data_IF_379786937967
#
_entry.id   IF_379786937967
#
_cell.length_a   1.000
_cell.length_b   1.000
_cell.length_c   1.000
_cell.angle_alpha   90.00
_cell.angle_beta   90.00
_cell.angle_gamma   90.00
#
_symmetry.space_group_name_H-M   'P 1'
#
loop_
_entity.id
_entity.type
_entity.pdbx_description
1 polymer ?
#
# COMPACT_ATOMS: atom_id res chain seq x y z
N UNK A 1 -6.98 16.07 21.75
CA UNK A 1 -6.07 15.19 21.97
C UNK A 1 -5.91 14.19 20.92
N UNK A 2 -4.79 14.01 20.58
CA UNK A 2 -4.64 12.91 19.06
C UNK A 2 -4.50 11.79 19.57
N UNK A 3 -5.37 10.42 19.45
CA UNK A 3 -5.39 9.64 19.63
C UNK A 3 -4.23 8.91 19.60
N UNK A 4 -3.81 7.99 20.87
CA UNK A 4 -2.30 7.39 20.69
C UNK A 4 -2.09 6.40 19.71
N UNK A 5 -3.13 5.78 19.14
CA UNK A 5 -3.54 4.83 18.13
C UNK A 5 -3.19 5.46 16.80
N UNK A 6 -3.76 6.84 16.59
CA UNK A 6 -2.95 7.69 15.38
C UNK A 6 -1.47 7.84 15.10
N UNK A 7 -0.91 7.34 16.04
CA UNK A 7 0.87 7.43 15.96
C UNK A 7 1.07 5.87 15.08
N UNK A 8 0.46 5.23 15.41
CA UNK A 8 0.60 3.48 14.44
C UNK A 8 0.07 3.72 12.91
N UNK A 9 -0.50 4.95 12.90
CA UNK A 9 -1.31 4.92 11.56
C UNK A 9 -1.91 3.52 10.73
N UNK A 10 -2.47 2.97 11.34
CA UNK A 10 -2.94 1.55 11.14
C UNK A 10 -4.38 1.32 10.40
N UNK A 11 -4.95 2.65 9.92
CA UNK A 11 -5.38 2.84 8.51
C UNK A 11 -4.92 2.75 7.73
N UNK A 12 -3.46 2.99 7.41
CA UNK A 12 -2.95 2.89 6.11
C UNK A 12 -2.05 1.26 5.89
N UNK A 13 -1.57 -0.08 6.56
CA UNK A 13 -1.77 -0.85 6.72
C UNK A 13 -2.03 -1.87 5.75
N UNK A 14 -3.63 -1.67 5.13
CA UNK A 14 -4.16 -2.38 3.59
C UNK A 14 -3.13 -2.50 2.49
N UNK A 15 -2.33 -1.35 2.51
CA UNK A 15 -1.59 -0.73 1.16
C UNK A 15 -0.66 -2.26 0.98
N UNK A 16 -0.52 -2.85 2.31
CA UNK A 16 0.96 -4.23 2.21
C UNK A 16 -0.04 -4.96 2.65
N UNK A 17 -0.89 -5.17 3.27
CA UNK A 17 -1.82 -6.40 3.52
C UNK A 17 -2.25 -7.04 2.64
N UNK A 18 -3.38 -6.05 1.45
CA UNK A 18 -3.98 -6.73 0.40
C UNK A 18 -3.17 -7.88 -0.69
N UNK A 19 -2.05 -6.66 -0.91
CA UNK A 19 -1.44 -7.58 -2.02
C UNK A 19 -1.20 -9.17 -1.87
N UNK A 20 -0.28 -9.18 -0.36
CA UNK A 20 -0.31 -10.18 0.56
C UNK A 20 -1.58 -11.27 0.47
N UNK A 21 -2.58 -10.67 1.30
CA UNK A 21 -3.78 -11.57 0.89
C UNK A 21 -4.20 -11.92 -0.71
N UNK A 22 -4.49 -11.08 -1.62
CA UNK A 22 -4.26 -11.61 -3.18
C UNK A 22 -3.37 -12.60 -3.35
N UNK A 23 -2.15 -12.66 -2.96
CA UNK A 23 -1.21 -13.97 -3.65
C UNK A 23 -2.20 -15.04 -2.24
N UNK A 24 -2.34 -14.51 -1.57
CA UNK A 24 -3.36 -16.28 -0.68
C UNK A 24 -4.43 -16.42 -1.54
N UNK A 25 -5.21 -15.82 -1.46
CA UNK A 25 -6.58 -16.05 -2.24
C UNK A 25 -6.43 -16.82 -3.75
N UNK A 26 -5.63 -15.83 -4.45
CA UNK A 26 -5.39 -16.89 -5.94
C UNK A 26 -4.97 -17.76 -5.90
N UNK A 27 -4.52 -18.22 -5.19
CA UNK A 27 -3.12 -19.84 -5.33
C UNK A 27 -4.13 -20.54 -3.94
N UNK A 28 -4.73 -19.98 -3.61
CA UNK A 28 -6.07 -21.37 -2.53
C UNK A 28 -4.92 -21.12 -1.53
N UNK A 29 -4.30 -20.34 -0.66
CA UNK A 29 -3.29 -20.60 0.07
C UNK A 29 -4.06 -20.72 1.76
N UNK A 30 -3.52 -21.66 2.46
CA UNK A 30 -3.96 -21.30 3.86
C UNK A 30 -3.59 -19.93 4.50
N UNK A 31 -3.76 -18.96 5.09
CA UNK A 31 -3.64 -17.78 5.81
C UNK A 31 -2.92 -17.84 6.69
N UNK A 32 -2.94 -19.11 7.62
CA UNK A 32 -2.56 -18.78 8.66
C UNK A 32 -1.26 -19.71 8.65
N UNK A 33 -0.66 -20.40 7.63
CA UNK A 33 0.48 -20.58 7.60
C UNK A 33 1.58 -19.12 7.46
N UNK A 34 1.23 -18.37 7.14
CA UNK A 34 1.70 -16.92 6.61
C UNK A 34 1.28 -16.10 7.67
N UNK A 35 0.84 -15.96 8.90
CA UNK A 35 0.54 -15.31 9.77
C UNK A 35 1.64 -14.10 10.15
N UNK A 36 2.87 -15.38 10.26
CA UNK A 36 4.06 -14.18 10.51
C UNK A 36 4.58 -12.90 9.74
N UNK A 37 4.11 -13.59 8.19
CA UNK A 37 4.87 -12.44 7.25
C UNK A 37 3.78 -11.72 7.48
N UNK A 38 2.57 -11.78 7.67
CA UNK A 38 1.61 -10.55 7.69
C UNK A 38 1.42 -9.68 8.68
N UNK A 39 1.99 -10.20 10.02
CA UNK A 39 1.98 -9.35 11.20
C UNK A 39 3.14 -8.86 10.97
N UNK A 40 4.15 -9.45 10.53
CA UNK A 40 5.64 -9.02 10.51
C UNK A 40 5.65 -7.55 9.88
N UNK A 41 4.59 -7.78 8.71
CA UNK A 41 4.42 -6.27 7.93
C UNK A 41 3.84 -5.20 8.32
N UNK A 42 2.68 -5.59 9.00
CA UNK A 42 1.94 -4.80 9.55
C UNK A 42 3.17 -4.03 10.34
N UNK A 43 4.04 -4.66 11.04
CA UNK A 43 4.81 -3.92 12.35
C UNK A 43 6.12 -3.61 11.27
N UNK A 44 6.49 -3.72 10.34
CA UNK A 44 7.33 -2.70 9.19
C UNK A 44 6.61 -1.67 8.56
N UNK A 45 5.45 -1.38 8.61
CA UNK A 45 4.38 -0.27 8.18
C UNK A 45 4.23 0.77 9.33
N UNK A 46 4.23 0.11 10.55
CA UNK A 46 4.57 1.28 11.50
C UNK A 46 5.30 1.66 11.44
N UNK A 47 6.77 0.97 11.59
CA UNK A 47 8.32 1.38 11.33
C UNK A 47 8.65 2.33 10.47
N UNK A 48 7.79 1.98 9.27
CA UNK A 48 8.11 2.97 8.08
C UNK A 48 7.18 4.30 8.37
N UNK A 49 5.60 4.44 9.16
CA UNK A 49 5.69 5.48 9.00
C UNK A 49 5.67 6.22 10.66
N UNK A 50 6.33 5.77 11.42
CA UNK A 50 7.07 6.62 12.41
C UNK A 50 8.17 7.48 12.44
N UNK A 51 9.09 6.19 11.53
CA UNK A 51 10.23 6.88 11.33
C UNK A 51 9.93 8.18 10.13
N UNK A 52 9.29 7.75 9.04
CA UNK A 52 8.67 8.75 8.42
C UNK A 52 8.43 10.68 9.19
N UNK A 53 7.54 10.21 9.91
CA UNK A 53 6.87 10.91 10.96
C UNK A 53 8.20 11.80 11.89
N UNK A 54 9.30 10.93 11.99
CA UNK A 54 10.31 11.61 12.63
C UNK A 54 11.15 12.56 11.67
N UNK A 55 11.07 12.05 10.78
CA UNK A 55 12.02 13.15 9.45
C UNK A 55 10.58 14.49 9.27
N UNK A 56 9.53 14.24 9.27
CA UNK A 56 8.65 14.97 8.66
C UNK A 56 8.49 16.59 9.83
N UNK A 57 8.62 15.93 10.99
CA UNK A 57 8.78 16.71 12.02
C UNK A 57 9.85 17.39 11.98
N UNK A 58 10.55 17.84 11.04
CA UNK A 58 11.63 18.76 10.82
C UNK A 58 11.09 19.69 9.93
N UNK A 59 10.67 19.91 8.68
CA UNK A 59 10.10 20.30 8.20
C UNK A 59 8.47 21.48 8.73
N UNK A 60 8.62 22.36 8.64
CA UNK A 60 7.35 23.46 9.61
C UNK A 60 5.89 23.59 8.23
N UNK A 61 5.98 22.62 7.13
CA UNK A 61 4.91 22.72 6.32
C UNK A 61 4.55 21.13 6.32
N UNK A 62 4.90 20.72 6.62
CA UNK A 62 4.18 18.70 6.97
C UNK A 62 3.27 18.91 8.36
N UNK A 63 2.13 20.20 8.07
CA UNK A 63 0.96 20.14 9.05
C UNK A 63 0.17 19.06 9.69
N UNK A 64 -0.36 18.39 9.55
CA UNK A 64 -0.69 17.25 9.39
C UNK A 64 0.18 16.25 10.29
N UNK A 65 1.14 15.81 10.00
CA UNK A 65 2.35 15.52 10.55
C UNK A 65 2.32 16.14 12.20
N UNK A 66 3.19 17.23 12.12
CA UNK A 66 3.03 18.28 13.19
C UNK A 66 1.78 18.07 14.37
N UNK A 67 0.57 17.95 13.75
CA UNK A 67 -0.68 17.94 14.90
C UNK A 67 -0.65 16.95 15.29
N UNK A 68 -0.66 15.80 14.29
CA UNK A 68 -0.87 13.93 14.90
C UNK A 68 0.34 13.68 16.17
N UNK A 69 1.78 14.03 15.91
CA UNK A 69 2.79 14.40 17.20
C UNK A 69 2.96 15.26 17.90
N UNK A 70 1.87 15.97 17.54
CA UNK A 70 1.73 17.07 19.07
C UNK A 70 1.88 16.11 20.30
N UNK A 71 3.01 17.45 21.33
CA UNK A 71 3.05 16.42 22.46
C UNK A 71 4.09 15.26 22.61
N UNK A 72 4.61 14.69 21.35
CA UNK A 72 5.19 13.69 22.18
C UNK A 72 6.75 14.27 20.88
N UNK A 73 7.73 13.90 21.65
CA UNK A 73 9.66 13.64 21.53
C UNK A 73 10.11 12.70 20.38
N UNK A 74 10.40 13.65 19.40
CA UNK A 74 10.93 12.77 18.04
C UNK A 74 11.57 11.16 18.67
N UNK A 75 12.48 11.20 19.82
CA UNK A 75 12.48 10.26 20.47
C UNK A 75 11.91 8.88 20.51
N UNK A 76 10.69 9.15 21.32
CA UNK A 76 9.99 8.56 21.69
C UNK A 76 8.83 7.63 20.32
N UNK A 77 8.82 8.56 19.45
CA UNK A 77 8.32 8.28 18.23
C UNK A 77 9.24 7.43 17.44
N UNK A 78 10.65 7.69 17.49
CA UNK A 78 11.48 6.96 17.18
C UNK A 78 11.70 5.46 17.67
N UNK A 79 11.62 5.48 18.83
CA UNK A 79 11.67 4.29 19.92
C UNK A 79 10.05 3.35 19.41
N UNK A 80 9.31 3.97 19.21
CA UNK A 80 8.17 2.75 18.64
C UNK A 80 8.23 2.45 17.50
N UNK A 81 8.76 2.69 16.56
CA UNK A 81 9.74 2.57 15.13
C UNK A 81 10.60 1.36 15.45
N UNK A 82 11.93 1.30 16.44
CA UNK A 82 12.47 0.80 16.49
C UNK A 82 11.81 -0.56 16.89
N UNK A 83 11.21 -0.40 18.08
CA UNK A 83 10.30 -1.62 19.01
C UNK A 83 9.31 -2.65 17.56
N UNK A 84 9.18 -1.61 16.67
CA UNK A 84 7.90 -2.54 15.71
C UNK A 84 9.03 -3.30 15.21
N UNK A 85 10.12 -2.58 14.52
CA UNK A 85 10.84 -2.93 13.35
C UNK A 85 11.55 -4.28 14.19
N UNK A 86 11.79 -4.11 15.28
CA UNK A 86 12.57 -5.48 15.93
C UNK A 86 11.62 -6.57 16.05
N UNK A 87 10.14 -6.15 16.44
CA UNK A 87 9.11 -7.50 16.38
C UNK A 87 9.00 -7.39 14.94
N UNK A 88 8.82 -6.70 14.23
CA UNK A 88 8.64 -7.49 12.49
C UNK A 88 9.63 -8.39 11.82
N UNK A 89 10.94 -7.34 11.56
CA UNK A 89 12.18 -8.25 11.35
C UNK A 89 11.82 -10.14 12.31
N UNK A 90 11.38 -10.17 13.38
CA UNK A 90 11.88 -11.20 14.03
C UNK A 90 10.49 -12.59 13.57
N UNK A 91 9.72 -11.43 13.38
CA UNK A 91 8.32 -12.03 12.36
C UNK A 91 8.92 -12.87 11.32
N UNK A 92 9.61 -11.95 10.55
CA UNK A 92 9.92 -12.61 9.28
C UNK A 92 11.38 -13.14 8.89
N UNK A 93 11.98 -13.68 10.25
CA UNK A 93 13.39 -14.25 9.94
C UNK A 93 12.95 -15.96 9.61
N UNK A 94 11.84 -16.27 9.75
CA UNK A 94 11.04 -17.46 9.55
C UNK A 94 11.68 -18.13 7.77
N UNK A 95 10.48 -17.54 7.35
CA UNK A 95 10.59 -17.34 6.22
C UNK A 95 12.29 -16.74 5.39
N UNK A 96 12.79 -16.01 5.97
CA UNK A 96 13.94 -15.55 5.73
C UNK A 96 14.78 -17.04 5.23
N UNK A 97 15.19 -16.89 6.85
CA UNK A 97 15.81 -18.04 6.85
C UNK A 97 15.85 -19.65 5.95
N UNK A 98 14.45 -19.84 5.57
CA UNK A 98 13.68 -20.94 4.89
C UNK A 98 13.88 -20.71 3.11
N UNK A 99 14.03 -19.29 2.83
CA UNK A 99 13.67 -18.50 1.43
C UNK A 99 15.20 -17.80 1.72
N UNK A 100 15.77 -18.04 1.27
CA UNK A 100 16.74 -16.86 0.77
C UNK A 100 16.45 -15.59 -0.15
N UNK A 101 15.97 -15.86 -1.05
CA UNK A 101 14.81 -14.82 -1.99
C UNK A 101 14.05 -14.04 -1.33
N UNK A 102 13.60 -14.63 -0.13
CA UNK A 102 12.92 -13.46 1.08
C UNK A 102 13.61 -12.28 1.53
N UNK A 103 14.67 -13.19 1.75
CA UNK A 103 15.98 -12.43 2.82
C UNK A 103 16.24 -11.07 1.72
N UNK A 104 16.48 -10.81 0.58
CA UNK A 104 16.86 -10.47 -0.66
C UNK A 104 15.93 -9.13 -0.66
N UNK A 105 14.40 -9.85 -0.89
CA UNK A 105 13.24 -9.28 -0.59
C UNK A 105 13.13 -7.74 0.82
N UNK A 106 13.02 -8.82 1.28
CA UNK A 106 13.42 -7.65 2.85
C UNK A 106 14.20 -6.42 2.97
N UNK A 107 15.43 -7.42 2.91
CA UNK A 107 16.75 -5.70 2.54
C UNK A 107 16.21 -4.76 1.81
N UNK A 108 15.71 -5.86 0.38
CA UNK A 108 15.34 -4.38 -0.57
C UNK A 108 13.84 -3.32 -0.19
N UNK A 109 13.05 -4.21 0.54
CA UNK A 109 12.11 -3.14 1.24
C UNK A 109 12.50 -2.25 1.70
N UNK A 110 12.96 -2.58 3.09
CA UNK A 110 13.90 -1.76 3.68
C UNK A 110 14.70 -1.07 3.47
N UNK A 111 15.27 -1.23 2.61
CA UNK A 111 16.25 -0.04 1.99
C UNK A 111 15.18 1.12 0.88
N UNK A 112 14.64 0.32 0.33
CA UNK A 112 13.73 1.18 -0.93
C UNK A 112 12.84 2.53 0.45
N UNK A 113 12.27 1.69 1.67
CA UNK A 113 11.43 2.57 2.41
C UNK A 113 12.13 3.78 3.12
N UNK A 114 13.89 3.66 3.62
CA UNK A 114 14.53 4.16 3.81
C UNK A 114 15.05 5.57 2.72
N UNK A 115 15.19 4.80 1.36
CA UNK A 115 15.28 5.49 0.30
C UNK A 115 14.27 6.94 0.26
N UNK A 116 13.02 6.45 0.45
CA UNK A 116 11.52 6.80 0.39
C UNK A 116 11.86 8.42 1.43
N UNK A 117 11.69 7.85 2.54
CA UNK A 117 11.83 8.65 4.19
C UNK A 117 12.45 9.64 3.73
N UNK A 118 14.23 9.32 3.06
CA UNK A 118 15.10 10.17 3.08
C UNK A 118 15.16 10.96 1.73
N UNK A 119 14.69 10.58 0.83
CA UNK A 119 15.64 11.43 -0.48
C UNK A 119 13.94 11.65 -1.60
N UNK A 120 13.45 10.33 -1.72
CA UNK A 120 13.00 9.95 -3.03
C UNK A 120 11.38 10.70 -3.00
N UNK A 121 10.93 11.17 -1.39
CA UNK A 121 9.89 11.91 -1.43
C UNK A 121 9.47 13.19 -1.97
N UNK A 122 10.94 14.00 -2.36
CA UNK A 122 10.30 14.81 -3.35
C UNK A 122 9.82 14.83 -4.83
N UNK A 123 10.49 13.15 -5.11
CA UNK A 123 10.29 13.24 -6.75
C UNK A 123 9.84 12.69 -7.48
N UNK A 124 8.87 13.23 -7.52
CA UNK A 124 7.65 12.79 -9.22
C UNK A 124 8.08 11.22 -9.02
N UNK A 125 6.25 10.23 -9.35
CA UNK A 125 6.52 9.04 -9.89
C UNK A 125 8.00 8.30 -8.87
N UNK A 126 8.85 8.97 -9.22
CA UNK A 126 10.23 7.45 -8.62
C UNK A 126 9.92 7.49 -7.37
N UNK A 127 8.99 7.73 -6.31
CA UNK A 127 8.70 7.75 -5.06
C UNK A 127 7.32 6.76 -4.99
N UNK A 128 6.37 7.04 -5.88
CA UNK A 128 5.57 6.10 -5.65
C UNK A 128 5.86 4.67 -6.64
N UNK A 129 6.61 4.30 -7.94
CA UNK A 129 7.37 3.32 -7.86
C UNK A 129 7.89 2.60 -6.96
N UNK A 130 9.00 3.34 -6.29
CA UNK A 130 9.39 2.70 -4.85
C UNK A 130 8.56 2.11 -4.26
N UNK A 131 7.02 3.20 -3.64
CA UNK A 131 6.53 2.82 -2.62
C UNK A 131 5.71 1.65 -3.32
N UNK A 132 5.64 1.39 -4.68
CA UNK A 132 4.62 0.43 -5.08
C UNK A 132 5.53 -0.82 -5.15
N UNK A 133 6.33 -1.09 -5.56
CA UNK A 133 7.83 -1.91 -5.33
C UNK A 133 7.59 -2.52 -3.81
N UNK A 134 7.78 -1.87 -3.23
CA UNK A 134 7.86 -2.12 -1.58
C UNK A 134 6.85 -2.89 -1.05
N UNK A 135 5.40 -1.77 -1.30
CA UNK A 135 4.66 -1.88 -0.17
C UNK A 135 3.14 -3.45 -0.76
N UNK A 136 4.01 -3.48 -2.30
CA UNK A 136 3.00 -4.43 -3.05
C UNK A 136 3.64 -5.58 -3.92
N UNK A 137 4.41 -5.36 -4.83
CA UNK A 137 4.91 -6.28 -5.59
C UNK A 137 5.77 -7.48 -4.90
N UNK A 138 6.61 -6.51 -3.66
CA UNK A 138 7.69 -7.44 -3.13
C UNK A 138 6.93 -8.38 -1.80
N UNK A 139 5.88 -7.77 -1.32
CA UNK A 139 4.90 -8.71 -0.61
C UNK A 139 4.50 -9.68 -1.31
N UNK A 140 3.59 -9.60 -2.04
CA UNK A 140 2.85 -10.31 -2.75
C UNK A 140 3.78 -11.80 -2.95
N UNK A 141 5.32 -11.37 -3.89
CA UNK A 141 5.85 -12.09 -3.96
C UNK A 141 6.24 -13.15 -2.62
N UNK A 142 6.67 -12.30 -1.74
CA UNK A 142 7.33 -13.42 -0.30
C UNK A 142 6.25 -14.03 -0.20
N UNK A 143 5.33 -13.86 0.13
CA UNK A 143 4.20 -14.71 0.15
C UNK A 143 4.14 -16.15 -0.75
N UNK A 144 4.32 -15.71 -1.97
CA UNK A 144 4.66 -16.81 -3.18
C UNK A 144 5.95 -17.91 -2.88
N UNK A 145 7.01 -17.47 -2.71
CA UNK A 145 8.12 -17.59 -2.27
C UNK A 145 7.73 -18.54 -0.51
N UNK A 146 6.98 -18.18 0.00
CA UNK A 146 7.08 -18.91 1.20
C UNK A 146 6.25 -20.46 1.02
N UNK A 147 5.22 -19.88 0.21
CA UNK A 147 4.89 -21.18 -0.35
C UNK A 147 5.25 -21.99 -1.18
N UNK A 148 6.37 -21.86 -1.71
CA UNK A 148 6.91 -22.76 -2.39
C UNK A 148 6.76 -22.96 -3.82
N UNK A 149 5.63 -21.91 -4.16
CA UNK A 149 5.50 -21.22 -5.93
C UNK A 149 6.06 -20.72 -6.33
N UNK A 150 5.90 -20.65 -7.83
CA UNK A 150 6.52 -20.12 -9.25
C UNK A 150 5.97 -18.43 -8.44
N UNK A 151 7.29 -17.42 -8.91
CA UNK A 151 7.27 -16.12 -8.49
C UNK A 151 5.86 -15.26 -9.12
N UNK A 152 5.65 -16.00 -10.34
CA UNK A 152 4.31 -15.12 -11.18
C UNK A 152 3.80 -16.21 -12.23
N UNK A 153 2.70 -16.40 -12.40
CA UNK A 153 1.72 -16.49 -13.10
C UNK A 153 1.52 -15.44 -13.84
N UNK A 154 2.00 -15.80 -15.72
CA UNK A 154 2.05 -14.43 -16.56
C UNK A 154 0.38 -15.03 -17.04
N UNK A 155 -0.41 -15.78 -17.13
CA UNK A 155 -1.76 -15.97 -17.40
C UNK A 155 -2.83 -15.53 -16.23
N UNK A 156 -2.59 -15.83 -15.20
CA UNK A 156 -3.54 -16.06 -14.24
C UNK A 156 -3.48 -14.28 -12.56
N UNK A 157 -2.26 -14.35 -12.62
CA UNK A 157 -2.21 -13.19 -11.51
C UNK A 157 -1.78 -12.05 -12.33
N UNK A 158 -0.63 -11.97 -13.82
CA UNK A 158 -0.22 -10.55 -13.94
C UNK A 158 -0.80 -9.57 -14.21
N UNK A 159 -2.69 -10.24 -15.03
CA UNK A 159 -3.30 -9.40 -15.55
C UNK A 159 -4.12 -8.34 -13.91
N UNK A 160 -4.18 -9.16 -12.83
CA UNK A 160 -4.64 -8.77 -11.91
C UNK A 160 -3.48 -7.66 -10.74
N UNK A 161 -2.66 -8.56 -11.18
CA UNK A 161 -1.20 -7.62 -10.27
C UNK A 161 -1.22 -6.20 -10.89
N UNK A 162 -0.65 -5.98 -12.06
CA UNK A 162 -0.72 -4.62 -13.27
C UNK A 162 -1.83 -4.27 -12.80
N UNK A 163 -3.17 -4.61 -12.62
CA UNK A 163 -4.12 -3.62 -12.40
C UNK A 163 -4.23 -3.25 -10.77
N UNK A 164 -4.00 -3.82 -9.91
CA UNK A 164 -3.96 -3.74 -8.59
C UNK A 164 -2.89 -2.11 -8.36
N UNK A 165 -1.44 -2.64 -9.34
CA UNK A 165 -0.35 -1.36 -8.87
C UNK A 165 -0.87 -0.50 -10.09
N UNK A 166 -1.74 -0.29 -10.58
CA UNK A 166 -2.04 0.78 -11.62
C UNK A 166 -3.24 1.48 -10.55
N UNK A 167 -3.77 0.97 -9.86
CA UNK A 167 -5.08 1.52 -9.06
C UNK A 167 -4.00 1.85 -7.96
N UNK A 168 -3.27 1.49 -7.17
CA UNK A 168 -2.36 1.99 -6.24
C UNK A 168 -1.16 2.99 -6.25
N UNK A 169 -1.12 3.21 -7.78
CA UNK A 169 -0.13 4.42 -8.08
C UNK A 169 -0.92 5.43 -8.45
N UNK A 170 -2.40 5.30 -8.64
CA UNK A 170 -3.40 6.23 -8.91
C UNK A 170 -4.13 6.83 -7.00
N UNK A 171 -4.23 6.40 -6.66
CA UNK A 171 -4.56 6.53 -5.09
C UNK A 171 -3.16 7.31 -4.43
N UNK A 172 -1.78 7.04 -4.69
CA UNK A 172 -0.62 7.68 -4.13
C UNK A 172 -0.55 9.25 -4.80
N UNK A 173 -0.94 9.32 -6.13
CA UNK A 173 -1.40 10.43 -7.12
C UNK A 173 -2.26 11.97 -6.59
N UNK A 174 -3.43 10.51 -6.28
CA UNK A 174 -4.56 11.37 -5.36
C UNK A 174 -4.10 12.15 -4.02
N UNK A 175 -3.56 11.18 -3.50
CA UNK A 175 -3.44 11.75 -2.18
C UNK A 175 -1.81 12.80 -1.80
N UNK A 176 -1.30 12.87 -2.75
CA UNK A 176 0.05 13.94 -3.36
C UNK A 176 -0.93 15.20 -3.73
N UNK A 177 -1.86 14.90 -4.45
CA UNK A 177 -2.01 16.45 -4.86
C UNK A 177 -2.98 16.94 -3.05
N UNK A 178 -3.60 15.82 -3.00
CA UNK A 178 -4.07 16.68 -1.36
C UNK A 178 -3.50 17.13 -0.63
N UNK A 179 -1.80 16.31 -0.37
CA UNK A 179 -1.21 16.89 0.54
C UNK A 179 -0.30 17.79 -0.13
N UNK A 180 -0.43 18.48 -1.21
CA UNK A 180 0.34 19.65 -1.54
C UNK A 180 1.93 18.50 -1.95
N UNK A 181 2.30 17.72 -2.37
CA UNK A 181 3.61 17.10 -2.09
C UNK A 181 4.03 17.22 -3.71
N UNK A 182 4.92 16.47 -3.55
CA UNK A 182 6.29 16.46 -4.83
C UNK A 182 5.10 16.74 -5.92
N UNK A 183 3.76 16.08 -6.48
CA UNK A 183 3.68 16.42 -7.72
C UNK A 183 3.37 17.99 -8.31
N UNK A 184 2.67 18.53 -6.82
CA UNK A 184 2.32 20.05 -6.98
C UNK A 184 3.35 20.63 -7.41
N UNK A 185 4.67 20.12 -6.46
CA UNK A 185 5.84 21.30 -6.57
C UNK A 185 6.37 21.41 -8.37
N UNK A 186 6.30 20.14 -9.00
CA UNK A 186 6.51 20.24 -10.32
C UNK A 186 5.46 20.53 -11.04
N UNK A 187 4.02 20.26 -11.08
CA UNK A 187 3.00 20.44 -12.18
C UNK A 187 2.00 20.72 -11.65
N UNK A 188 1.23 21.95 -12.41
CA UNK A 188 0.04 22.62 -12.01
C UNK A 188 -1.05 21.60 -11.38
N UNK A 189 -1.82 22.38 -10.97
CA UNK A 189 -3.03 21.64 -10.56
C UNK A 189 -3.93 20.70 -11.85
N UNK A 190 -3.64 21.41 -12.74
CA UNK A 190 -4.82 21.49 -14.07
C UNK A 190 -3.62 20.00 -14.62
N UNK A 191 -2.24 20.31 -14.53
CA UNK A 191 -1.27 18.71 -15.01
C UNK A 191 -1.74 17.85 -14.11
N UNK A 192 -1.44 17.68 -12.38
CA UNK A 192 -2.04 17.00 -11.62
C UNK A 192 -2.79 16.14 -11.48
N UNK A 193 -4.32 16.65 -11.85
CA UNK A 193 -5.44 15.96 -12.40
C UNK A 193 -5.65 15.68 -13.49
N UNK A 194 -5.00 15.94 -15.17
CA UNK A 194 -5.16 15.03 -16.02
C UNK A 194 -3.98 13.84 -15.29
N UNK A 195 -3.10 14.12 -14.58
CA UNK A 195 -2.16 12.53 -14.69
C UNK A 195 -2.99 11.74 -13.69
N UNK A 196 -4.11 11.86 -12.26
CA UNK A 196 -4.99 11.30 -12.17
C UNK A 196 -5.85 10.75 -12.66
N UNK A 197 -6.35 11.55 -13.49
CA UNK A 197 -7.57 11.10 -14.87
C UNK A 197 -7.07 9.77 -15.60
N UNK A 198 -5.88 10.29 -16.15
CA UNK A 198 -5.32 9.61 -17.33
C UNK A 198 -4.98 7.81 -16.44
N UNK A 199 -4.13 8.05 -15.45
CA UNK A 199 -4.12 6.83 -14.59
C UNK A 199 -4.84 5.74 -14.68
N UNK A 200 -6.08 6.99 -13.58
CA UNK A 200 -7.48 5.99 -13.48
C UNK A 200 -8.32 5.31 -14.40
N UNK A 201 -7.74 5.96 -15.59
CA UNK A 201 -8.35 5.45 -16.90
C UNK A 201 -7.50 4.13 -17.12
N UNK A 202 -6.50 3.98 -17.38
CA UNK A 202 -5.49 2.91 -17.44
C UNK A 202 -5.86 1.84 -16.57
N UNK A 203 -6.05 2.35 -15.13
CA UNK A 203 -6.28 1.42 -13.72
C UNK A 203 -7.77 0.60 -14.26
N UNK A 204 -8.88 1.26 -15.16
CA UNK A 204 -9.82 1.57 -15.23
C UNK A 204 -9.76 -0.16 -16.46
N UNK A 205 -9.09 0.28 -17.33
CA UNK A 205 -8.76 -0.36 -18.54
C UNK A 205 -8.03 -1.66 -18.32
N UNK A 206 -6.89 -1.93 -17.54
CA UNK A 206 -6.00 -2.54 -17.00
C UNK A 206 -7.36 -3.40 -16.05
N UNK A 207 -8.30 -3.04 -15.05
CA UNK A 207 -8.98 -3.54 -14.95
C UNK A 207 -10.61 -4.36 -14.88
N UNK A 208 -10.27 -3.86 -16.25
CA UNK A 208 -11.60 -4.90 -17.29
C UNK A 208 -11.29 -5.85 -17.70
N UNK A 209 -9.52 -5.33 -18.40
CA UNK A 209 -9.08 -6.99 -18.64
C UNK A 209 -8.50 -7.58 -18.34
N UNK A 210 -8.24 -7.58 -16.72
CA UNK A 210 -8.31 -8.67 -15.39
C UNK A 210 -9.86 -9.71 -15.15
N UNK A 211 -10.53 -8.58 -15.00
CA UNK A 211 -12.08 -9.26 -14.79
C UNK A 211 -12.57 -10.08 -15.99
N UNK A 212 -12.12 -9.79 -17.33
CA UNK A 212 -12.76 -10.72 -18.61
C UNK A 212 -11.72 -11.87 -18.27
N UNK A 213 -10.54 -11.80 -18.50
CA UNK A 213 -9.41 -12.95 -19.10
C UNK A 213 -9.61 -14.15 -17.46
N UNK A 214 -10.00 -13.69 -15.95
CA UNK A 214 -9.54 -14.21 -15.00
C UNK A 214 -11.11 -14.98 -15.02
N UNK A 215 -12.33 -14.15 -15.46
CA UNK A 215 -13.66 -14.73 -15.51
C UNK A 215 -13.96 -14.95 -13.84
N UNK A 216 -13.35 -14.07 -13.37
CA UNK A 216 -13.75 -14.04 -11.56
C UNK A 216 -14.88 -12.95 -11.15
N UNK A 217 -16.24 -13.11 -11.20
CA UNK A 217 -16.90 -12.19 -10.25
C UNK A 217 -16.27 -11.17 -9.01
N UNK A 218 -15.30 -12.15 -8.37
CA UNK A 218 -14.83 -11.40 -7.08
C UNK A 218 -14.18 -10.05 -7.54
N UNK A 219 -13.45 -9.74 -8.74
CA UNK A 219 -13.11 -8.89 -8.98
C UNK A 219 -13.80 -7.67 -9.38
N UNK A 220 -14.86 -8.05 -9.48
CA UNK A 220 -15.96 -6.83 -10.43
C UNK A 220 -15.79 -5.38 -9.82
N UNK A 221 -15.37 -5.38 -8.16
CA UNK A 221 -15.25 -4.26 -7.79
C UNK A 221 -13.98 -3.20 -8.11
N UNK A 222 -13.00 -4.13 -8.49
CA UNK A 222 -11.65 -3.22 -8.97
C UNK A 222 -12.07 -2.57 -10.27
N UNK A 223 -12.87 -2.97 -11.19
CA UNK A 223 -13.65 -2.38 -12.52
C UNK A 223 -14.07 -1.04 -11.54
N UNK A 224 -14.78 -1.05 -10.77
CA UNK A 224 -15.43 0.80 -10.44
C UNK A 224 -14.81 1.23 -9.92
N UNK A 225 -13.57 1.12 -9.02
CA UNK A 225 -13.15 1.88 -8.06
C UNK A 225 -11.90 2.76 -8.79
N UNK A 226 -11.38 2.62 -9.75
CA UNK A 226 -10.82 3.67 -11.19
C UNK A 226 -11.92 5.14 -11.49
N UNK A 227 -13.42 4.27 -11.41
CA UNK A 227 -14.50 5.80 -11.66
C UNK A 227 -14.69 7.05 -10.75
N UNK A 228 -14.31 6.34 -9.75
CA UNK A 228 -14.71 7.19 -8.42
C UNK A 228 -14.11 8.09 -8.71
N UNK A 229 -12.07 8.01 -8.86
CA UNK A 229 -11.38 9.11 -8.93
C UNK A 229 -11.17 9.66 -10.09
N UNK A 230 -11.57 9.03 -11.49
CA UNK A 230 -11.98 10.33 -12.57
C UNK A 230 -13.22 10.99 -12.54
N UNK A 231 -14.50 10.47 -11.45
CA UNK A 231 -15.07 11.12 -11.24
C UNK A 231 -14.95 12.69 -10.45
N UNK A 232 -13.96 12.22 -9.56
CA UNK A 232 -13.65 13.25 -8.85
C UNK A 232 -13.07 14.46 -8.64
N UNK A 233 -11.92 14.21 -9.75
CA UNK A 233 -10.85 14.88 -10.19
C UNK A 233 -11.61 15.37 -12.20
N UNK A 234 -12.53 15.36 -12.37
CA UNK A 234 -12.99 15.73 -13.67
C UNK A 234 -13.32 17.49 -13.05
N UNK A 235 -13.50 17.64 -11.80
CA UNK A 235 -13.37 19.33 -11.65
C UNK A 235 -12.43 19.98 -10.65
N UNK A 236 -11.57 20.92 -11.07
CA UNK A 236 -10.72 21.21 -9.57
C UNK A 236 -11.66 21.59 -8.85
N UNK A 237 -11.61 21.03 -7.57
CA UNK A 237 -12.33 21.37 -6.47
C UNK A 237 -10.97 21.64 -4.56
N UNK A 238 -11.39 23.34 -4.66
CA UNK A 238 -10.48 23.59 -3.22
C UNK A 238 -10.78 22.68 -2.20
N UNK A 239 -11.57 21.64 -1.60
CA UNK A 239 -11.83 20.70 -0.90
C UNK A 239 -11.84 19.31 -1.13
N UNK A 240 -10.27 18.94 -1.38
CA UNK A 240 -9.82 16.85 -1.73
C UNK A 240 -9.82 16.33 -0.50
N UNK A 241 -10.23 16.76 0.95
CA UNK A 241 -9.41 16.19 2.08
C UNK A 241 -10.37 15.14 2.23
N UNK A 242 -11.49 15.62 1.91
CA UNK A 242 -13.28 14.02 2.01
C UNK A 242 -12.54 13.07 1.14
N UNK A 243 -11.47 13.10 0.46
CA UNK A 243 -11.46 12.17 -0.54
C UNK A 243 -10.73 11.20 -0.21
N UNK A 244 -9.17 12.18 0.45
CA UNK A 244 -8.37 10.90 1.10
C UNK A 244 -8.88 10.53 2.35
N UNK A 245 -9.88 10.79 2.98
CA UNK A 245 -10.26 10.17 3.86
C UNK A 245 -11.29 8.67 3.46
N UNK A 246 -11.90 8.79 2.28
CA UNK A 246 -12.55 8.28 1.13
C UNK A 246 -11.75 7.26 0.60
N UNK A 247 -10.86 7.32 0.09
CA UNK A 247 -9.43 6.44 -0.16
C UNK A 247 -9.19 5.09 1.07
N UNK A 248 -9.06 5.96 2.01
CA UNK A 248 -8.15 4.86 2.87
C UNK A 248 -9.65 4.39 3.54
N UNK A 249 -11.03 4.79 3.98
CA UNK A 249 -11.75 3.73 4.29
C UNK A 249 -12.27 2.56 2.88
N UNK A 250 -11.85 3.14 1.75
CA UNK A 250 -12.19 2.36 0.58
C UNK A 250 -11.23 0.99 1.10
N UNK A 251 -9.84 1.62 0.95
CA UNK A 251 -8.64 0.85 1.30
C UNK A 251 -9.14 -0.23 2.31
N UNK A 252 -9.55 0.14 3.68
CA UNK A 252 -10.43 -0.78 4.39
C UNK A 252 -11.01 -1.76 4.67
N UNK A 253 -11.82 -0.88 3.48
CA UNK A 253 -13.17 -2.01 2.83
C UNK A 253 -12.53 -3.31 2.32
N UNK A 254 -12.09 -2.98 0.98
CA UNK A 254 -11.01 -4.22 0.49
C UNK A 254 -10.47 -4.90 1.11
N UNK A 255 -9.18 -4.41 2.39
CA UNK A 255 -8.64 -5.12 3.54
C UNK A 255 -9.64 -6.66 3.75
N UNK A 256 -11.47 -6.06 4.13
CA UNK A 256 -12.36 -6.74 4.80
C UNK A 256 -12.62 -7.71 3.97
N UNK A 257 -12.95 -7.09 2.62
CA UNK A 257 -13.25 -8.10 1.67
C UNK A 257 -12.12 -8.86 0.97
N UNK A 258 -11.29 -9.10 1.28
CA UNK A 258 -10.07 -10.22 1.13
C UNK A 258 -10.07 -10.79 1.87
N UNK A 259 -10.34 -10.71 3.44
CA UNK A 259 -10.24 -11.65 4.15
C UNK A 259 -11.55 -12.72 4.23
N UNK A 260 -13.06 -11.68 4.11
CA UNK A 260 -14.37 -12.51 3.42
C UNK A 260 -13.78 -13.46 2.22
N UNK A 261 -13.46 -13.22 1.29
CA UNK A 261 -13.25 -14.07 0.02
C UNK A 261 -12.03 -15.12 0.38
N UNK A 262 -10.91 -14.91 1.07
CA UNK A 262 -10.36 -16.07 1.53
C UNK A 262 -11.18 -17.06 3.07
N UNK A 263 -12.24 -16.61 3.39
CA UNK A 263 -12.74 -17.05 4.28
C UNK A 263 -13.90 -18.19 3.86
N UNK A 264 -14.54 -17.66 2.98
CA UNK A 264 -15.83 -18.18 2.00
C UNK A 264 -14.60 -19.43 1.06
N UNK A 265 -13.80 -19.06 1.04
CA UNK A 265 -12.77 -20.29 0.02
C UNK A 265 -12.30 -21.40 0.96
N UNK A 266 -11.88 -21.05 2.06
CA UNK A 266 -11.56 -21.89 3.09
C UNK A 266 -12.60 -22.88 3.85
N UNK A 267 -13.94 -21.93 3.87
CA UNK A 267 -15.13 -22.59 3.79
C UNK A 267 -16.04 -23.37 2.68
N UNK A 268 -15.06 -23.63 1.35
CA UNK A 268 -15.81 -24.49 0.51
C UNK A 268 -17.20 -24.12 -0.26
N UNK A 269 -17.15 -22.37 -0.07
CA UNK A 269 -18.41 -22.05 -0.86
C UNK A 269 -17.67 -21.44 -2.10
N UNK A 270 -16.92 -21.34 -2.34
CA UNK A 270 -16.38 -20.37 -3.69
C UNK A 270 -14.85 -20.77 -3.34
#
# INVERSE_FOLDING_TARGET
MSSRFGLLRLEYTFSVIIPMLMAIYLNRLNPFYHLDILIGFIFLAITGNTWNDVIDMRDPNETETLKRVEGYHPKEIFTIGVVSFTLGLTLLLRTCIEHFLNAIFLIIIIISVLLYCLWLKPIPFLNHISLGISHMLLPYFMIKIDAGLQLLDLNTELPLLITFFAFALTGQFVHEVIDSDSLTKYFSLRQCQLIIIISSIISFILGLWAFIILEQFYFFPFVFLPIGTIYTFRRPTKSTQGVKDIGILIGNFLLIYFICLITLQMGGVI
#
